data_IF_058373572291
#
_entry.id   IF_058373572291
#
_cell.length_a   1.000
_cell.length_b   1.000
_cell.length_c   1.000
_cell.angle_alpha   90.00
_cell.angle_beta   90.00
_cell.angle_gamma   90.00
#
_symmetry.space_group_name_H-M   'P 1'
#
loop_
_entity.id
_entity.type
_entity.pdbx_description
1 polymer ?
#
# COMPACT_ATOMS: atom_id res chain seq x y z
N UNK A 1 -0.42 -1.91 -27.32
CA UNK A 1 1.03 -2.66 -26.37
C UNK A 1 0.79 -3.21 -25.10
N UNK A 2 1.53 -4.70 -25.42
CA UNK A 2 1.17 -5.52 -23.86
C UNK A 2 2.39 -5.47 -22.95
N UNK A 3 1.76 -4.62 -22.00
CA UNK A 3 2.99 -4.65 -20.42
C UNK A 3 2.38 -5.98 -20.08
N UNK A 4 2.85 -7.15 -20.79
CA UNK A 4 3.37 -8.68 -19.79
C UNK A 4 4.70 -8.44 -19.13
N UNK A 5 4.56 -7.37 -18.14
CA UNK A 5 5.45 -8.18 -16.83
C UNK A 5 4.47 -8.62 -15.93
N UNK A 6 4.66 -10.02 -16.29
CA UNK A 6 3.85 -11.34 -15.27
C UNK A 6 4.70 -11.23 -14.34
N UNK A 7 3.39 -9.95 -13.33
CA UNK A 7 4.10 -10.10 -11.59
C UNK A 7 4.07 -11.34 -11.20
N UNK A 8 5.04 -11.72 -10.87
CA UNK A 8 5.09 -13.00 -10.09
C UNK A 8 4.18 -12.80 -8.75
N UNK A 9 2.80 -13.33 -8.25
CA UNK A 9 2.10 -13.79 -7.11
C UNK A 9 3.41 -14.13 -6.03
N UNK A 10 3.07 -13.89 -4.80
CA UNK A 10 4.09 -13.57 -3.38
C UNK A 10 2.74 -13.67 -2.36
N UNK A 11 2.72 -15.18 -2.54
CA UNK A 11 1.69 -15.73 -1.73
C UNK A 11 1.70 -15.59 0.10
N UNK A 12 2.98 -15.66 0.28
CA UNK A 12 3.19 -15.55 1.75
C UNK A 12 4.37 -14.23 1.84
N UNK A 13 3.94 -13.27 1.17
CA UNK A 13 4.23 -11.53 1.62
C UNK A 13 3.39 -10.75 1.58
N UNK A 14 3.80 -9.70 2.39
CA UNK A 14 2.64 -8.38 2.20
C UNK A 14 3.21 -7.33 1.56
N UNK A 15 2.33 -6.70 1.19
CA UNK A 15 2.39 -5.38 0.18
C UNK A 15 1.66 -4.34 1.05
N UNK A 16 2.61 -3.29 1.30
CA UNK A 16 2.21 -2.08 2.27
C UNK A 16 2.63 -0.89 1.38
N UNK A 17 1.28 -0.56 0.91
CA UNK A 17 1.41 1.09 -0.06
C UNK A 17 1.04 2.20 1.14
N UNK A 18 2.17 2.66 0.77
CA UNK A 18 2.29 4.21 1.67
C UNK A 18 2.27 5.38 0.95
N UNK A 19 1.04 5.80 1.57
CA UNK A 19 0.61 7.06 1.35
C UNK A 19 1.60 8.44 1.95
N UNK A 20 0.92 9.47 1.47
CA UNK A 20 0.98 10.66 2.38
C UNK A 20 0.35 11.05 2.88
N UNK A 21 -1.19 10.89 3.10
CA UNK A 21 -2.70 11.13 3.66
C UNK A 21 -2.75 12.68 3.56
N UNK A 22 -3.90 12.90 4.47
CA UNK A 22 -3.79 14.67 4.89
C UNK A 22 -4.93 14.74 5.88
N UNK A 23 -4.30 15.52 6.44
CA UNK A 23 -4.77 16.34 8.09
C UNK A 23 -6.39 17.62 7.16
N UNK A 24 -6.41 17.82 5.94
CA UNK A 24 -7.01 18.35 5.61
C UNK A 24 -8.04 17.85 4.78
N UNK A 25 -8.01 17.31 4.21
CA UNK A 25 -9.02 16.34 3.46
C UNK A 25 -9.02 14.83 3.87
N UNK A 26 -9.86 14.39 4.62
CA UNK A 26 -9.97 12.55 4.79
C UNK A 26 -10.53 11.90 3.80
N UNK A 27 -10.94 12.40 2.42
CA UNK A 27 -10.98 11.26 1.43
C UNK A 27 -9.90 11.06 0.80
N UNK A 28 -8.97 12.49 1.15
CA UNK A 28 -7.59 11.81 0.46
C UNK A 28 -6.95 10.44 0.12
N UNK A 29 -7.09 9.40 2.15
CA UNK A 29 -6.81 8.25 1.53
C UNK A 29 -7.77 7.36 0.52
N UNK A 30 -8.72 7.69 0.17
CA UNK A 30 -9.41 6.65 -0.29
C UNK A 30 -9.01 5.93 -1.61
N UNK A 31 -8.77 6.71 -1.94
CA UNK A 31 -7.88 6.06 -3.54
C UNK A 31 -6.86 4.80 -3.13
N UNK A 32 -6.04 5.16 -2.37
CA UNK A 32 -4.77 4.24 -1.38
C UNK A 32 -6.03 3.03 -1.06
N UNK A 33 -6.79 3.13 -0.21
CA UNK A 33 -7.52 1.79 0.19
C UNK A 33 -8.69 1.40 -0.90
N UNK A 34 -8.69 1.97 -2.14
CA UNK A 34 -9.38 1.24 -3.39
C UNK A 34 -8.51 -0.17 -4.36
N UNK A 35 -7.72 0.81 -4.09
CA UNK A 35 -6.01 0.07 -4.74
C UNK A 35 -5.63 -1.32 -3.89
N UNK A 36 -5.64 -0.82 -2.33
CA UNK A 36 -5.56 -2.35 -1.97
C UNK A 36 -6.45 -2.96 -2.00
N UNK A 37 -7.90 -2.91 -2.06
CA UNK A 37 -8.57 -3.71 -2.13
C UNK A 37 -8.55 -4.54 -3.76
N UNK A 38 -8.41 -3.80 -4.62
CA UNK A 38 -8.49 -4.44 -5.61
C UNK A 38 -7.29 -5.57 -5.88
N UNK A 39 -6.16 -4.69 -5.12
CA UNK A 39 -4.92 -5.99 -5.54
C UNK A 39 -5.32 -6.88 -4.69
N UNK A 40 -6.17 -7.15 -3.50
CA UNK A 40 -6.35 -8.26 -2.82
C UNK A 40 -7.65 -9.09 -3.24
N UNK A 41 -8.31 -8.43 -4.26
CA UNK A 41 -8.98 -9.34 -5.18
C UNK A 41 -8.30 -10.44 -5.70
N UNK A 42 -6.98 -9.52 -6.51
CA UNK A 42 -6.21 -10.26 -7.35
C UNK A 42 -5.51 -11.73 -6.91
N UNK A 43 -5.82 -11.72 -5.10
CA UNK A 43 -4.64 -13.35 -4.66
C UNK A 43 -3.31 -12.79 -5.19
N UNK A 44 -2.96 -11.94 -5.59
CA UNK A 44 -1.54 -11.73 -5.68
C UNK A 44 -0.35 -11.91 -4.53
N UNK A 45 -1.03 -11.58 -3.21
CA UNK A 45 -0.14 -11.22 -1.65
C UNK A 45 -0.74 -11.55 -0.61
N UNK A 46 -0.34 -12.16 0.52
CA UNK A 46 -0.95 -13.01 1.23
C UNK A 46 -1.76 -11.74 1.99
N UNK A 47 -1.34 -10.75 2.04
CA UNK A 47 -1.85 -9.13 3.42
C UNK A 47 -1.85 -8.23 2.14
N UNK A 48 -2.44 -7.48 2.27
CA UNK A 48 -2.08 -5.77 1.51
C UNK A 48 -2.77 -5.28 2.53
N UNK A 49 -1.71 -4.16 2.43
CA UNK A 49 -2.07 -2.65 3.89
C UNK A 49 -1.83 -1.62 3.17
N UNK A 50 -2.63 -0.52 3.94
CA UNK A 50 -2.24 1.25 3.54
C UNK A 50 -1.35 1.74 4.57
N UNK A 51 -0.80 2.38 4.70
CA UNK A 51 -0.18 3.31 5.80
C UNK A 51 0.29 4.85 5.28
N UNK A 52 0.09 5.92 6.36
CA UNK A 52 0.41 7.14 5.94
C UNK A 52 1.18 8.00 6.67
N UNK A 53 1.34 8.96 6.40
CA UNK A 53 2.29 10.00 7.47
C UNK A 53 1.25 10.84 8.10
N UNK A 54 0.62 11.40 7.65
CA UNK A 54 -0.62 12.67 8.28
C UNK A 54 -1.70 12.09 8.43
N UNK A 55 -2.28 10.94 8.24
CA UNK A 55 -3.48 10.36 8.93
C UNK A 55 -3.24 8.86 9.59
N UNK A 56 -4.15 8.22 9.65
CA UNK A 56 -4.23 6.60 10.22
C UNK A 56 -4.57 5.75 9.11
N UNK A 57 -4.08 4.22 8.97
CA UNK A 57 -3.42 3.99 9.95
C UNK A 57 -1.58 4.68 9.53
N UNK A 58 -1.01 4.99 10.84
CA UNK A 58 0.07 5.49 10.82
C UNK A 58 1.28 4.83 10.49
N UNK A 59 2.11 5.03 9.52
CA UNK A 59 3.74 4.60 9.20
C UNK A 59 4.24 4.49 10.81
N UNK A 60 4.25 4.65 11.49
CA UNK A 60 4.55 4.29 13.19
C UNK A 60 4.12 3.03 13.56
N UNK A 61 2.68 2.75 12.95
CA UNK A 61 1.71 1.13 12.95
C UNK A 61 2.07 0.26 12.12
N UNK A 62 2.87 0.68 11.13
CA UNK A 62 3.07 -0.03 9.79
C UNK A 62 3.26 -1.94 10.18
N UNK A 63 4.36 -1.86 11.25
CA UNK A 63 5.02 -2.90 11.36
C UNK A 63 3.95 -4.15 12.48
N UNK A 64 2.97 -3.48 13.12
CA UNK A 64 2.14 -3.94 13.93
C UNK A 64 0.70 -4.64 12.86
N UNK A 65 0.54 -4.66 12.54
CA UNK A 65 -0.48 -4.43 10.78
C UNK A 65 -0.21 -5.54 9.61
N UNK A 66 1.06 -6.37 10.17
CA UNK A 66 1.70 -6.78 8.66
C UNK A 66 2.22 -8.12 9.89
N UNK A 67 1.65 -9.62 9.09
CA UNK A 67 2.09 -11.07 10.08
C UNK A 67 2.95 -11.48 9.08
N UNK A 68 3.13 -11.21 7.82
CA UNK A 68 4.11 -11.68 7.13
C UNK A 68 5.84 -11.09 7.07
N UNK A 69 6.67 -12.52 6.67
CA UNK A 69 8.07 -12.44 7.17
C UNK A 69 8.77 -11.58 6.43
N UNK A 70 7.82 -11.35 4.93
CA UNK A 70 8.47 -10.74 3.70
C UNK A 70 7.56 -9.35 3.62
N UNK A 71 8.01 -8.02 3.34
CA UNK A 71 7.02 -6.59 3.10
C UNK A 71 7.59 -6.14 2.16
N UNK A 72 6.97 -5.84 1.09
CA UNK A 72 7.26 -5.35 -0.07
C UNK A 72 6.06 -3.92 -0.07
N UNK A 73 7.57 -2.22 0.11
CA UNK A 73 7.11 -1.06 0.51
C UNK A 73 6.60 -0.42 -0.88
N UNK A 74 5.51 0.10 -1.06
CA UNK A 74 5.41 0.83 -2.21
C UNK A 74 4.92 2.17 -1.74
N UNK A 75 5.69 3.16 -1.76
CA UNK A 75 5.52 4.58 -1.85
C UNK A 75 4.95 4.78 -2.86
N UNK A 76 3.52 5.45 -3.08
CA UNK A 76 2.25 6.24 -3.95
C UNK A 76 2.25 7.17 -4.11
N UNK A 77 3.30 7.84 -4.62
CA UNK A 77 3.46 9.32 -4.11
C UNK A 77 3.29 10.01 -5.96
N UNK A 78 2.67 10.83 -6.36
CA UNK A 78 2.91 11.63 -7.58
C UNK A 78 3.87 12.29 -7.80
N UNK A 79 4.26 12.68 -7.09
CA UNK A 79 6.02 13.32 -6.85
C UNK A 79 7.02 12.75 -6.51
N UNK A 80 8.12 12.94 -7.18
CA UNK A 80 9.72 12.70 -5.79
C UNK A 80 9.99 13.71 -5.20
N UNK A 81 10.43 13.22 -4.09
CA UNK A 81 11.39 15.01 -2.95
C UNK A 81 11.23 14.46 -1.42
N UNK A 82 11.24 15.28 -1.16
CA UNK A 82 11.37 15.44 0.32
C UNK A 82 9.80 15.56 0.83
N UNK A 83 9.14 14.05 1.35
CA UNK A 83 8.22 14.12 2.25
C UNK A 83 8.58 13.79 3.73
#
# INVERSE_FOLDING_TARGET
MNFSSRLSPKPEAALLIVGHGSTENPDSSTPYFDHAAEIRKRGLFAEVHCCFWKEEPSMREALYMIDAEEVYIVPDFISEGYF
#
